data_IF_534831478635
#
_entry.id   IF_534831478635
#
_cell.length_a   1.000
_cell.length_b   1.000
_cell.length_c   1.000
_cell.angle_alpha   90.00
_cell.angle_beta   90.00
_cell.angle_gamma   90.00
#
_symmetry.space_group_name_H-M   'P 1'
#
loop_
_entity.id
_entity.type
_entity.pdbx_description
1 polymer ?
#
# COMPACT_ATOMS: atom_id res chain seq x y z
N UNK A 1 -9.65 -8.02 7.46
CA UNK A 1 -9.45 -6.80 5.76
C UNK A 1 -10.79 -6.05 5.94
N UNK A 2 -10.31 -4.25 5.73
CA UNK A 2 -11.38 -3.44 5.38
C UNK A 2 -10.95 -2.77 5.07
N UNK A 3 -11.82 -2.14 3.60
CA UNK A 3 -11.52 -1.08 2.97
C UNK A 3 -11.53 0.00 3.08
N UNK A 4 -10.95 1.19 2.91
CA UNK A 4 -10.68 2.63 3.29
C UNK A 4 -10.64 3.16 2.09
N UNK A 5 -11.56 4.29 1.84
CA UNK A 5 -12.24 4.96 0.90
C UNK A 5 -10.67 6.35 1.13
N UNK A 6 -9.85 6.32 0.08
CA UNK A 6 -8.42 7.60 -0.02
C UNK A 6 -9.66 8.45 0.11
N UNK A 7 -10.66 9.35 -0.61
CA UNK A 7 -11.36 10.29 -0.39
C UNK A 7 -11.39 10.23 1.15
N UNK A 8 -11.57 10.00 1.93
CA UNK A 8 -11.72 9.92 3.26
C UNK A 8 -10.38 10.45 4.35
N UNK A 9 -8.94 9.76 3.80
CA UNK A 9 -7.82 9.96 4.45
C UNK A 9 -7.57 11.51 3.77
N UNK A 10 -6.78 11.97 4.90
CA UNK A 10 -5.68 12.87 4.19
C UNK A 10 -4.39 12.72 3.73
N UNK A 11 -4.27 13.98 2.78
CA UNK A 11 -2.95 13.92 2.10
C UNK A 11 -1.88 12.97 2.30
N UNK A 12 -1.81 13.83 3.67
CA UNK A 12 -0.42 13.51 4.59
C UNK A 12 -0.81 12.02 5.42
N UNK A 13 -1.67 11.62 5.26
CA UNK A 13 -2.18 10.19 6.14
C UNK A 13 -1.83 8.78 5.05
N UNK A 14 -2.22 9.09 3.74
CA UNK A 14 -1.75 8.19 2.66
C UNK A 14 -0.49 8.17 2.62
N UNK A 15 0.22 9.64 2.34
CA UNK A 15 1.61 9.73 2.23
C UNK A 15 2.30 9.01 3.78
N UNK A 16 2.03 8.98 4.69
CA UNK A 16 2.98 8.56 5.92
C UNK A 16 2.38 6.86 5.21
N UNK A 17 1.26 6.35 4.66
CA UNK A 17 0.93 4.87 4.62
C UNK A 17 1.98 4.55 3.50
N UNK A 18 2.17 5.23 3.08
CA UNK A 18 2.65 4.77 1.76
C UNK A 18 4.47 4.37 2.28
N UNK A 19 4.86 5.54 2.84
CA UNK A 19 6.01 5.69 3.63
C UNK A 19 6.51 4.13 4.47
N UNK A 20 5.16 4.07 5.37
CA UNK A 20 5.04 2.84 6.43
C UNK A 20 5.17 1.45 5.54
N UNK A 21 4.79 1.50 4.45
CA UNK A 21 4.84 -0.08 3.53
C UNK A 21 6.21 -0.03 2.56
N UNK A 22 6.52 1.24 2.23
CA UNK A 22 8.15 1.17 1.70
C UNK A 22 8.95 0.88 2.32
N UNK A 23 8.66 1.41 3.83
CA UNK A 23 9.86 1.27 5.20
C UNK A 23 9.89 0.20 5.54
N UNK A 24 8.98 -0.55 4.98
CA UNK A 24 8.65 -2.01 6.19
C UNK A 24 9.48 -3.37 4.67
N UNK A 25 9.26 -2.60 3.49
CA UNK A 25 10.00 -2.97 2.40
C UNK A 25 11.70 -2.88 1.61
N UNK A 26 11.70 -1.85 2.39
CA UNK A 26 13.12 -1.06 2.18
C UNK A 26 13.89 -1.50 3.51
N UNK A 27 14.11 -2.86 3.66
CA UNK A 27 15.85 -3.03 4.69
C UNK A 27 17.02 -2.69 4.93
N UNK A 28 16.72 -1.34 4.29
CA UNK A 28 18.18 -1.08 3.38
C UNK A 28 17.96 0.71 3.24
N UNK A 29 17.94 1.46 4.29
CA UNK A 29 17.92 2.88 4.51
C UNK A 29 19.36 3.59 4.96
N UNK A 30 19.65 3.62 2.99
CA UNK A 30 21.22 4.48 3.13
C UNK A 30 20.90 5.05 1.62
N UNK A 31 20.45 4.58 0.63
CA UNK A 31 20.72 5.07 -0.85
C UNK A 31 19.87 5.89 -1.62
N UNK A 32 18.69 5.83 -0.82
CA UNK A 32 17.25 5.81 -2.22
C UNK A 32 16.47 6.45 -1.58
N UNK A 33 16.47 7.75 -1.65
CA UNK A 33 15.11 9.11 -0.76
C UNK A 33 14.38 9.40 -2.43
N UNK A 34 15.10 9.35 -3.70
CA UNK A 34 14.85 9.22 -4.98
C UNK A 34 13.49 8.36 -5.36
N UNK A 35 14.03 7.39 -5.01
CA UNK A 35 13.12 6.42 -5.63
C UNK A 35 11.99 5.78 -4.60
N UNK A 36 12.10 6.63 -3.65
CA UNK A 36 10.64 6.32 -2.49
C UNK A 36 9.91 7.01 -2.33
N UNK A 37 10.19 8.63 -2.84
CA UNK A 37 9.47 9.33 -3.75
C UNK A 37 8.78 9.46 -5.27
N UNK A 38 9.62 8.87 -5.89
CA UNK A 38 9.19 8.50 -6.91
C UNK A 38 7.57 7.08 -7.05
N UNK A 39 8.14 6.26 -6.18
CA UNK A 39 6.89 5.01 -5.81
C UNK A 39 5.83 5.91 -5.36
N UNK A 40 5.84 6.72 -3.94
CA UNK A 40 4.99 7.48 -3.34
C UNK A 40 4.32 8.16 -4.81
N UNK A 41 5.13 8.69 -5.67
CA UNK A 41 3.92 9.15 -7.09
C UNK A 41 3.33 8.35 -7.48
N UNK A 42 3.94 7.13 -7.62
CA UNK A 42 2.95 6.47 -8.90
C UNK A 42 1.59 5.62 -7.90
N UNK A 43 2.00 5.23 -6.79
CA UNK A 43 1.20 4.80 -5.85
C UNK A 43 0.16 6.10 -5.65
N UNK A 44 -0.06 7.40 -5.50
CA UNK A 44 -1.10 8.24 -5.60
C UNK A 44 -1.40 8.20 -6.43
N UNK A 45 -0.96 8.52 -7.55
CA UNK A 45 -1.88 8.33 -9.09
C UNK A 45 -2.70 7.49 -9.68
N UNK A 46 -2.22 6.04 -8.68
CA UNK A 46 -3.51 4.86 -9.12
C UNK A 46 -4.28 5.22 -8.09
N UNK A 47 -4.06 5.54 -7.10
CA UNK A 47 -5.56 5.41 -5.94
C UNK A 47 -6.31 6.89 -6.74
N UNK A 48 -5.63 8.01 -6.80
CA UNK A 48 -6.58 8.95 -7.85
C UNK A 48 -7.49 7.98 -8.93
N UNK A 49 -6.74 7.41 -9.76
CA UNK A 49 -7.11 6.66 -11.15
C UNK A 49 -8.48 6.03 -10.43
N UNK A 50 -8.24 5.75 -9.33
CA UNK A 50 -9.07 4.35 -8.61
C UNK A 50 -8.72 2.95 -9.25
N UNK A 51 -8.01 3.30 -9.71
CA UNK A 51 -6.95 1.62 -9.82
C UNK A 51 -6.35 0.84 -8.88
N UNK A 52 -6.18 1.44 -7.91
CA UNK A 52 -5.56 1.04 -6.12
C UNK A 52 -6.85 1.44 -5.29
N UNK A 53 -6.54 0.82 -3.95
CA UNK A 53 -7.41 0.85 -2.90
C UNK A 53 -6.72 0.45 -1.63
N UNK A 54 -7.00 1.23 -0.72
CA UNK A 54 -6.51 1.20 1.15
C UNK A 54 -7.33 0.15 1.60
N UNK A 55 -6.49 -1.31 1.67
CA UNK A 55 -6.80 -1.90 2.85
C UNK A 55 -6.24 -1.80 4.32
N UNK A 56 -7.48 -1.70 4.86
CA UNK A 56 -6.75 -2.12 6.64
C UNK A 56 -6.92 -3.28 7.20
N UNK A 57 -5.79 -4.23 7.98
CA UNK A 57 -6.01 -5.10 8.82
C UNK A 57 -6.02 -4.76 9.88
N UNK A 58 -7.30 -4.96 10.47
CA UNK A 58 -7.70 -4.59 11.65
C UNK A 58 -6.72 -6.14 12.78
N UNK A 59 -6.37 -6.85 12.19
CA UNK A 59 -5.86 -8.29 12.92
C UNK A 59 -4.13 -7.53 13.14
N UNK A 60 -3.85 -7.48 12.58
CA UNK A 60 -2.59 -6.90 12.10
C UNK A 60 -2.07 -5.43 12.58
N UNK A 61 -2.56 -4.97 12.49
CA UNK A 61 -3.21 -3.21 12.71
C UNK A 61 -2.27 -2.61 11.86
N UNK A 62 -1.61 -2.54 10.49
CA UNK A 62 -1.05 -2.21 9.36
C UNK A 62 -2.19 -2.00 8.92
N UNK A 63 -1.92 -0.99 7.90
CA UNK A 63 -2.77 -0.71 6.16
C UNK A 63 -1.64 -0.72 4.99
N UNK A 64 -2.30 -1.72 3.75
CA UNK A 64 -1.34 -1.55 2.82
C UNK A 64 -2.56 -1.08 1.31
N UNK A 65 -1.85 -0.92 0.66
CA UNK A 65 -1.92 -0.19 -0.61
C UNK A 65 -2.15 -1.42 -2.19
N UNK A 66 -3.37 -1.49 -2.32
CA UNK A 66 -3.46 -2.94 -4.01
C UNK A 66 -4.38 -2.51 -4.48
N UNK A 67 -3.88 -3.24 -5.57
CA UNK A 67 -4.72 -2.85 -6.89
C UNK A 67 -6.24 -3.30 -6.63
N UNK A 68 -7.16 -2.38 -7.67
CA UNK A 68 -8.80 -2.85 -7.16
C UNK A 68 -8.98 -4.19 -7.64
N UNK A 69 -8.49 -4.36 -8.90
CA UNK A 69 -8.49 -6.00 -9.08
C UNK A 69 -8.42 -7.39 -8.23
N UNK A 70 -6.91 -6.83 -7.81
CA UNK A 70 -6.66 -8.04 -6.57
C UNK A 70 -7.75 -7.56 -5.06
N UNK A 71 -8.40 -6.39 -5.39
CA UNK A 71 -9.30 -6.47 -3.82
C UNK A 71 -9.91 -7.80 -3.20
N UNK A 72 -10.80 -8.10 -4.58
CA UNK A 72 -11.64 -9.44 -4.27
C UNK A 72 -11.24 -10.41 -3.48
N UNK A 73 -9.60 -10.97 -4.02
CA UNK A 73 -8.91 -11.94 -3.67
C UNK A 73 -8.12 -11.72 -1.99
N UNK A 74 -8.28 -10.58 -1.80
CA UNK A 74 -7.69 -9.62 -0.47
C UNK A 74 -9.00 -10.04 0.58
N UNK A 75 -9.89 -9.72 0.16
CA UNK A 75 -11.30 -9.87 0.74
C UNK A 75 -11.77 -10.91 0.99
N UNK A 76 -11.01 -11.92 0.79
CA UNK A 76 -11.54 -13.53 -0.31
C UNK A 76 -10.71 -14.42 1.25
N UNK A 77 -9.15 -14.23 1.25
CA UNK A 77 -8.23 -14.62 1.55
C UNK A 77 -8.26 -14.41 3.03
N UNK A 78 -8.55 -15.13 4.00
CA UNK A 78 -8.25 -14.52 5.68
C UNK A 78 -7.09 -14.94 5.99
N UNK A 79 -5.49 -14.82 5.87
CA UNK A 79 -4.79 -14.72 7.00
C UNK A 79 -3.44 -14.66 5.94
N UNK A 80 -2.72 -14.44 5.34
CA UNK A 80 -1.34 -13.82 5.10
C UNK A 80 -1.44 -12.61 3.78
N UNK A 81 -1.49 -11.47 4.11
CA UNK A 81 -1.07 -10.26 3.40
C UNK A 81 0.61 -10.05 3.35
N UNK A 82 1.26 -10.70 3.98
CA UNK A 82 2.60 -10.41 3.97
C UNK A 82 3.52 -11.33 2.40
N UNK A 83 2.98 -12.56 2.75
CA UNK A 83 3.39 -13.17 1.17
C UNK A 83 3.22 -12.87 -0.02
N UNK A 84 2.61 -11.88 -0.21
CA UNK A 84 2.24 -11.13 -1.05
C UNK A 84 2.78 -9.86 -1.40
N UNK A 85 3.28 -8.68 -1.01
CA UNK A 85 4.29 -7.87 -0.48
C UNK A 85 4.99 -8.66 -1.53
N UNK A 86 5.57 -9.10 -1.59
CA UNK A 86 7.25 -8.94 -1.94
C UNK A 86 6.88 -9.43 -3.70
N UNK A 87 5.72 -9.89 -4.17
CA UNK A 87 5.00 -9.81 -5.23
C UNK A 87 4.79 -8.62 -6.11
N UNK A 88 4.54 -7.68 -5.29
CA UNK A 88 3.92 -6.26 -5.96
C UNK A 88 5.36 -5.36 -6.43
N UNK A 89 6.73 -5.78 -5.56
CA UNK A 89 7.56 -5.04 -5.56
C UNK A 89 9.07 -5.29 -6.88
N UNK A 90 8.55 -6.23 -7.59
CA UNK A 90 9.06 -6.63 -8.95
C UNK A 90 8.55 -6.18 -10.19
N UNK A 91 7.92 -4.61 -10.00
CA UNK A 91 7.72 -3.76 -11.53
C UNK A 91 8.19 -2.73 -11.17
#
# INVERSE_FOLDING_TARGET
>A
MIEIDYHLLSELAIENLIMEILTREATDYGEREIDLSHKKRQLLTRLEQGNAVIIYSAEEGYCTIIPVEEKQKWLSQEGDGLSMLSDFATY
#
